data_IF_003430246721
#
_entry.id   IF_003430246721
#
_cell.length_a   1.000
_cell.length_b   1.000
_cell.length_c   1.000
_cell.angle_alpha   90.00
_cell.angle_beta   90.00
_cell.angle_gamma   90.00
#
_symmetry.space_group_name_H-M   'P 1'
#
loop_
_entity.id
_entity.type
_entity.pdbx_description
1 polymer ?
#
# COMPACT_ATOMS: atom_id res chain seq x y z
N UNK A 1 11.37 -9.40 -2.39
CA UNK A 1 11.11 -7.50 -2.29
C UNK A 1 11.18 -6.79 -0.93
N UNK A 2 11.42 -6.11 -1.27
CA UNK A 2 11.82 -4.88 -0.15
C UNK A 2 10.47 -4.18 0.10
N UNK A 3 10.27 -4.42 1.77
CA UNK A 3 8.89 -2.97 2.05
C UNK A 3 9.48 -1.98 3.00
N UNK A 4 9.28 -1.25 2.62
CA UNK A 4 9.62 0.34 3.41
C UNK A 4 8.64 1.01 3.30
N UNK A 5 7.83 1.29 4.82
CA UNK A 5 6.69 1.75 5.40
C UNK A 5 7.14 3.13 5.78
N UNK A 6 6.27 3.92 5.68
CA UNK A 6 6.68 5.36 6.16
C UNK A 6 5.40 5.96 6.58
N UNK A 7 5.50 6.51 7.48
CA UNK A 7 4.32 6.54 8.49
C UNK A 7 4.03 8.56 8.90
N UNK A 8 3.44 9.55 8.88
CA UNK A 8 3.56 10.83 9.41
C UNK A 8 3.22 10.70 10.57
N UNK A 9 3.09 12.02 11.36
CA UNK A 9 3.78 12.35 12.85
C UNK A 9 2.50 12.19 13.54
N UNK A 10 1.29 12.15 12.94
CA UNK A 10 -0.18 11.86 13.57
C UNK A 10 -0.69 10.56 14.08
N UNK A 11 0.33 9.72 13.51
CA UNK A 11 0.12 8.23 13.64
C UNK A 11 0.36 7.67 14.90
N UNK A 12 -0.10 7.08 16.00
CA UNK A 12 0.77 6.41 17.47
C UNK A 12 1.19 5.24 17.20
N UNK A 13 2.04 4.76 17.85
CA UNK A 13 2.32 3.16 17.60
C UNK A 13 2.91 3.01 16.30
N UNK A 14 3.80 3.81 15.31
CA UNK A 14 4.41 3.75 14.73
C UNK A 14 5.10 2.29 14.30
N UNK A 15 5.91 2.24 15.36
CA UNK A 15 6.89 1.04 15.24
C UNK A 15 6.25 -0.59 14.89
N UNK A 16 5.13 -0.64 16.11
CA UNK A 16 4.30 -1.69 16.05
C UNK A 16 3.85 -1.74 14.82
N UNK A 17 2.67 -0.54 14.35
CA UNK A 17 2.40 -0.87 13.09
C UNK A 17 2.96 -0.91 11.48
N UNK A 18 4.42 -0.32 11.84
CA UNK A 18 5.06 -0.95 10.57
C UNK A 18 5.31 -2.27 10.73
N UNK A 19 5.46 -3.25 11.78
CA UNK A 19 6.20 -4.08 11.78
C UNK A 19 5.03 -5.14 11.57
N UNK A 20 3.58 -5.11 12.02
CA UNK A 20 2.21 -5.62 11.41
C UNK A 20 2.08 -5.38 10.11
N UNK A 21 1.67 -4.42 9.53
CA UNK A 21 1.76 -4.17 8.20
C UNK A 21 2.70 -4.85 7.23
N UNK A 22 4.15 -4.44 7.77
CA UNK A 22 5.35 -5.41 6.53
C UNK A 22 4.64 -6.80 6.45
N UNK A 23 4.23 -7.82 7.45
CA UNK A 23 4.11 -9.10 7.77
C UNK A 23 2.75 -8.91 6.89
N UNK A 24 1.86 -8.01 7.19
CA UNK A 24 0.41 -8.60 5.94
C UNK A 24 0.56 -7.89 4.51
N UNK A 25 1.37 -7.14 4.08
CA UNK A 25 1.91 -6.99 3.03
C UNK A 25 2.55 -8.13 2.27
N UNK A 26 3.71 -8.56 2.65
CA UNK A 26 4.37 -9.94 2.53
C UNK A 26 3.74 -10.98 2.39
N UNK A 27 2.58 -11.16 2.78
CA UNK A 27 1.48 -12.01 2.59
C UNK A 27 0.65 -11.71 1.56
N UNK A 28 0.49 -10.84 1.18
CA UNK A 28 -0.56 -9.81 0.25
C UNK A 28 0.11 -10.14 -0.80
N UNK A 29 1.19 -10.09 -1.00
CA UNK A 29 2.46 -9.81 -2.21
C UNK A 29 2.89 -11.09 -2.56
N UNK A 30 2.86 -12.25 -1.88
CA UNK A 30 3.83 -12.92 -1.89
C UNK A 30 4.32 -13.99 -3.30
N UNK A 31 3.14 -13.37 -4.14
CA UNK A 31 2.83 -14.50 -5.21
C UNK A 31 3.98 -13.49 -6.15
N UNK A 32 3.87 -12.38 -5.72
CA UNK A 32 4.55 -11.45 -6.78
C UNK A 32 5.77 -10.87 -6.42
N UNK A 33 6.42 -12.23 -5.26
CA UNK A 33 7.85 -11.77 -5.02
C UNK A 33 9.02 -11.78 -5.76
N UNK A 34 9.19 -12.64 -6.99
CA UNK A 34 10.28 -12.57 -7.51
C UNK A 34 9.77 -11.44 -8.71
N UNK A 35 8.67 -10.68 -8.82
CA UNK A 35 8.14 -9.61 -9.93
C UNK A 35 8.76 -8.10 -9.69
N UNK A 36 8.49 -8.24 -7.87
CA UNK A 36 8.48 -6.46 -7.06
C UNK A 36 9.64 -6.68 -6.71
N UNK A 37 10.18 -5.66 -6.73
CA UNK A 37 11.64 -5.25 -6.01
C UNK A 37 11.75 -4.59 -5.05
N UNK A 38 10.61 -3.33 -4.72
CA UNK A 38 10.28 -3.08 -3.87
C UNK A 38 8.86 -2.65 -3.77
N UNK A 39 8.40 -2.08 -2.53
CA UNK A 39 7.02 -1.69 -2.35
C UNK A 39 6.95 -0.91 -1.16
N UNK A 40 7.30 0.20 -1.54
CA UNK A 40 6.90 1.53 -0.40
C UNK A 40 5.30 1.67 -0.25
N UNK A 41 4.99 1.90 1.04
CA UNK A 41 4.31 2.35 1.79
C UNK A 41 4.11 3.74 2.40
N UNK A 42 3.23 4.45 2.08
CA UNK A 42 3.04 5.44 2.81
C UNK A 42 1.41 5.56 3.81
N UNK A 43 1.68 5.40 5.10
CA UNK A 43 -0.01 5.78 6.17
C UNK A 43 0.13 7.57 6.30
N UNK A 44 -1.31 7.64 6.35
CA UNK A 44 -1.13 9.15 7.10
C UNK A 44 -2.61 9.04 7.55
N UNK A 45 -2.99 9.87 8.56
CA UNK A 45 -3.97 10.58 9.07
C UNK A 45 -4.08 11.90 9.04
N UNK A 46 -5.40 12.28 7.72
CA UNK A 46 -5.62 13.40 7.65
C UNK A 46 -6.42 14.21 8.58
N UNK A 47 -7.02 13.40 9.05
CA UNK A 47 -7.61 13.99 10.05
C UNK A 47 -6.83 15.24 11.12
N UNK A 48 -7.16 16.54 10.99
CA UNK A 48 -6.62 17.97 11.09
C UNK A 48 -7.28 18.32 12.50
N UNK A 49 -8.03 17.43 12.99
CA UNK A 49 -8.74 17.50 14.67
C UNK A 49 -10.15 18.64 13.81
N UNK A 50 -10.50 19.40 13.37
CA UNK A 50 -11.21 20.27 13.18
C UNK A 50 -12.44 19.47 11.97
N UNK A 51 -11.69 18.90 11.23
CA UNK A 51 -12.41 17.86 10.01
C UNK A 51 -12.58 16.28 10.89
N UNK A 52 -14.49 15.99 10.63
CA UNK A 52 -15.09 14.81 11.30
C UNK A 52 -15.18 14.30 9.94
N UNK A 53 -14.45 14.28 9.45
CA UNK A 53 -14.63 13.37 7.73
C UNK A 53 -14.43 11.70 8.28
N UNK A 54 -15.04 10.64 7.47
CA UNK A 54 -15.07 9.35 8.40
C UNK A 54 -13.77 8.70 7.63
N UNK A 55 -13.27 9.46 5.97
CA UNK A 55 -12.16 8.31 5.28
C UNK A 55 -10.82 9.61 5.95
N UNK A 56 -10.46 9.76 7.24
CA UNK A 56 -9.15 10.45 6.91
C UNK A 56 -7.75 9.65 6.93
N UNK A 57 -8.06 8.25 7.17
CA UNK A 57 -6.60 7.31 6.88
C UNK A 57 -6.43 7.23 5.60
N UNK A 58 -5.30 7.25 5.12
CA UNK A 58 -4.88 7.08 3.32
C UNK A 58 -3.79 6.22 3.92
N UNK A 59 -3.97 5.28 2.74
CA UNK A 59 -3.05 4.46 2.59
C UNK A 59 -2.28 4.27 0.78
N UNK A 60 -0.98 4.80 0.67
CA UNK A 60 -0.77 4.81 -0.30
C UNK A 60 0.41 3.93 -1.03
N UNK A 61 0.15 2.97 -2.14
CA UNK A 61 1.28 1.75 -2.06
C UNK A 61 1.97 2.34 -3.25
N UNK A 62 2.91 1.73 -3.26
CA UNK A 62 4.18 2.06 -4.64
C UNK A 62 4.73 1.18 -4.92
N UNK A 63 4.65 0.09 -6.01
CA UNK A 63 5.33 -1.31 -5.95
C UNK A 63 6.20 -0.99 -7.47
N UNK A 64 7.68 -1.14 -7.40
CA UNK A 64 8.43 -0.92 -8.36
C UNK A 64 8.52 -2.71 -8.69
N UNK A 65 8.46 -2.63 -10.23
CA UNK A 65 8.19 -3.88 -10.66
C UNK A 65 9.82 -4.16 -11.86
N UNK A 66 10.16 -5.20 -12.01
CA UNK A 66 11.25 -5.51 -12.64
C UNK A 66 10.73 -5.22 -14.22
N UNK A 67 11.73 -4.37 -14.87
CA UNK A 67 10.84 -4.30 -16.40
C UNK A 67 9.90 -3.54 -16.32
N UNK A 68 9.28 -2.95 -15.62
CA UNK A 68 8.29 -2.35 -15.94
C UNK A 68 8.06 -0.78 -14.97
N UNK A 69 7.43 -0.04 -15.86
CA UNK A 69 7.07 1.70 -14.41
C UNK A 69 6.56 1.26 -13.39
N UNK A 70 6.66 1.80 -11.76
CA UNK A 70 6.11 1.58 -11.49
C UNK A 70 4.90 1.92 -11.50
N UNK A 71 4.01 1.05 -10.34
CA UNK A 71 2.43 1.28 -10.23
C UNK A 71 2.08 1.61 -8.75
N UNK A 72 1.19 2.85 -8.50
CA UNK A 72 0.99 2.83 -7.41
C UNK A 72 -0.26 3.02 -7.45
N UNK A 73 -1.29 3.52 -6.00
CA UNK A 73 -2.15 3.11 -5.34
C UNK A 73 -2.63 4.24 -4.89
N UNK A 74 -3.50 4.66 -4.10
CA UNK A 74 -4.30 5.23 -3.17
C UNK A 74 -5.52 4.80 -2.85
N UNK A 75 -5.47 4.83 -1.33
CA UNK A 75 -6.97 4.65 -0.83
C UNK A 75 -6.97 5.09 0.59
N UNK A 76 -8.26 5.38 0.79
CA UNK A 76 -8.30 6.33 2.05
C UNK A 76 -9.74 5.37 2.57
N UNK A 77 -9.81 5.25 4.13
CA UNK A 77 -10.64 4.60 5.15
C UNK A 77 -11.12 5.33 6.25
N UNK A 78 -12.16 4.63 7.08
CA UNK A 78 -12.11 5.07 8.44
C UNK A 78 -11.02 4.68 9.33
N UNK A 79 -10.54 3.64 9.05
CA UNK A 79 -9.22 3.14 9.50
C UNK A 79 -8.14 2.68 8.85
N UNK A 80 -6.70 2.56 9.32
CA UNK A 80 -5.77 2.33 8.74
C UNK A 80 -5.71 0.83 7.88
N UNK A 81 -6.28 0.06 9.00
CA UNK A 81 -6.57 -1.36 8.48
C UNK A 81 -7.14 -1.11 7.51
N UNK A 82 -8.07 -0.67 7.28
CA UNK A 82 -9.16 -0.68 6.06
C UNK A 82 -8.15 -0.11 5.24
N UNK A 83 -7.67 1.12 5.28
CA UNK A 83 -7.23 1.83 4.30
C UNK A 83 -6.12 1.18 3.47
N UNK A 84 -5.30 0.32 4.33
CA UNK A 84 -4.25 -0.19 3.64
C UNK A 84 -5.42 -1.86 2.73
N UNK A 85 -6.04 -2.50 3.45
CA UNK A 85 -6.84 -3.89 2.92
C UNK A 85 -7.31 -2.99 1.35
N UNK A 86 -8.03 -2.11 1.65
CA UNK A 86 -8.62 -1.76 -0.35
C UNK A 86 -7.62 -1.11 -0.80
N UNK A 87 -6.21 -0.55 -0.34
CA UNK A 87 -5.23 -0.49 -1.44
C UNK A 87 -4.69 -1.77 -1.76
N UNK A 88 -4.12 -2.85 -1.04
CA UNK A 88 -3.91 -3.79 -1.64
C UNK A 88 -4.48 -4.53 -2.40
N UNK A 89 -5.76 -4.49 -2.55
CA UNK A 89 -6.92 -5.08 -3.87
C UNK A 89 -6.51 -4.40 -4.97
N UNK A 90 -6.64 -2.36 -4.63
CA UNK A 90 -6.27 -1.57 -5.96
C UNK A 90 -4.85 -2.11 -6.14
N UNK A 91 -3.96 -2.38 -5.48
CA UNK A 91 -2.60 -2.58 -5.82
C UNK A 91 -2.72 -3.82 -6.76
N UNK A 92 -3.14 -4.78 -6.34
CA UNK A 92 -3.21 -6.33 -6.85
C UNK A 92 -3.83 -6.29 -8.28
N UNK A 93 -5.50 -5.60 -8.78
CA UNK A 93 -5.89 -5.31 -9.53
C UNK A 93 -5.20 -4.73 -10.53
N UNK A 94 -4.34 -3.60 -10.25
CA UNK A 94 -3.50 -2.60 -10.68
C UNK A 94 -2.53 -3.76 -11.92
N UNK A 95 -1.53 -4.17 -10.43
CA UNK A 95 -0.47 -5.43 -11.05
C UNK A 95 -0.93 -6.38 -12.23
N UNK A 96 -2.59 -6.92 -11.88
CA UNK A 96 -2.64 -7.94 -12.50
C UNK A 96 -3.27 -7.36 -13.84
N UNK A 97 -3.37 -6.18 -14.21
CA UNK A 97 -4.20 -5.17 -15.29
C UNK A 97 -2.60 -5.31 -16.59
N UNK A 98 -1.50 -4.76 -16.25
CA UNK A 98 -0.35 -4.44 -16.19
C UNK A 98 0.65 -5.69 -16.73
N UNK A 99 0.30 -6.94 -15.63
CA UNK A 99 0.98 -7.75 -16.49
C UNK A 99 0.61 -8.90 -17.54
N UNK A 100 -0.90 -8.05 -17.46
CA UNK A 100 -1.61 -9.44 -18.39
C UNK A 100 -1.83 -8.67 -19.64
N UNK A 101 -1.33 -6.79 -19.72
CA UNK A 101 -0.47 -6.23 -21.01
C UNK A 101 0.40 -6.47 -21.66
N UNK A 102 1.42 -7.43 -20.64
CA UNK A 102 2.63 -7.43 -21.11
C UNK A 102 2.64 -8.82 -22.13
N UNK A 103 1.78 -9.60 -21.38
CA UNK A 103 1.38 -11.27 -22.25
C UNK A 103 0.79 -11.24 -22.90
N UNK A 104 -0.15 -10.01 -23.19
CA UNK A 104 -1.52 -10.23 -24.35
C UNK A 104 -0.64 -10.20 -25.85
N UNK A 105 0.54 -10.01 -25.92
CA UNK A 105 1.15 -10.11 -27.00
C UNK A 105 0.82 -11.29 -28.26
#
# INVERSE_FOLDING_TARGET
MLIEINTDNHIEGKERMKVYFEGVLEEAFRRYDDRITRLEVQLGDENSGEKKGTDDKRCMLEARVSGMAPVAVVNHSDTIEKAVSGAVKKLKNALEHSFGKVQSH
#
